data_IF_815323790990
#
_entry.id   IF_815323790990
#
_cell.length_a   1.000
_cell.length_b   1.000
_cell.length_c   1.000
_cell.angle_alpha   90.00
_cell.angle_beta   90.00
_cell.angle_gamma   90.00
#
_symmetry.space_group_name_H-M   'P 1'
#
loop_
_entity.id
_entity.type
_entity.pdbx_description
1 polymer ?
#
# COMPACT_ATOMS: atom_id res chain seq x y z
N UNK A 1 0.14 -11.99 -19.37
CA UNK A 1 1.39 -11.11 -18.96
C UNK A 1 0.91 -10.59 -17.71
N UNK A 2 2.71 -10.66 -16.57
CA UNK A 2 2.79 -10.18 -15.91
C UNK A 2 2.62 -8.62 -15.55
N UNK A 3 2.14 -7.50 -14.56
CA UNK A 3 2.33 -6.61 -14.83
C UNK A 3 2.99 -5.92 -12.97
N UNK A 4 3.38 -4.80 -13.37
CA UNK A 4 3.72 -4.63 -11.41
C UNK A 4 2.59 -3.26 -11.09
N UNK A 5 2.19 -4.02 -9.92
CA UNK A 5 1.37 -2.95 -9.36
C UNK A 5 2.19 -1.95 -8.23
N UNK A 6 2.07 -0.19 -8.40
CA UNK A 6 2.67 0.16 -7.58
C UNK A 6 1.54 0.70 -6.48
N UNK A 7 1.77 0.27 -5.46
CA UNK A 7 1.30 0.62 -3.65
C UNK A 7 2.13 1.52 -2.97
N UNK A 8 1.61 2.21 -2.34
CA UNK A 8 2.26 3.04 -1.27
C UNK A 8 1.22 3.10 0.24
N UNK A 9 2.20 2.76 0.96
CA UNK A 9 1.48 2.82 2.48
C UNK A 9 1.86 4.47 2.83
N UNK A 10 0.67 4.98 3.04
CA UNK A 10 0.49 6.49 3.86
C UNK A 10 0.68 6.36 4.90
N UNK A 11 2.37 6.00 5.68
CA UNK A 11 2.68 5.77 7.63
C UNK A 11 3.50 7.02 7.23
N UNK A 12 2.91 7.89 8.19
CA UNK A 12 3.64 8.98 9.38
C UNK A 12 4.26 7.86 10.02
N UNK A 13 5.69 8.95 10.77
CA UNK A 13 6.34 8.38 12.45
C UNK A 13 5.18 7.82 13.40
N UNK A 14 4.50 8.43 13.65
CA UNK A 14 3.34 7.85 14.66
C UNK A 14 2.69 6.68 14.46
N UNK A 15 2.71 6.21 13.63
CA UNK A 15 2.28 4.78 12.79
C UNK A 15 3.14 4.16 12.93
N UNK A 16 4.21 4.09 13.13
CA UNK A 16 5.19 2.70 13.41
C UNK A 16 5.09 2.11 14.21
N UNK A 17 5.21 0.53 14.22
CA UNK A 17 4.84 -0.16 15.23
C UNK A 17 5.45 0.33 16.50
N UNK A 18 7.01 0.43 16.72
CA UNK A 18 7.38 0.93 17.80
C UNK A 18 6.79 2.01 18.79
N UNK A 19 5.51 3.06 17.92
CA UNK A 19 5.19 4.31 18.37
C UNK A 19 3.68 4.06 18.55
N UNK A 20 3.03 3.16 17.85
CA UNK A 20 1.48 2.75 18.45
C UNK A 20 1.05 1.47 17.57
N UNK A 21 0.05 0.77 17.86
CA UNK A 21 -0.96 -0.53 17.31
C UNK A 21 -0.12 -1.92 17.88
N UNK A 22 0.88 -2.03 17.88
CA UNK A 22 1.41 -3.14 18.63
C UNK A 22 1.86 -3.51 19.82
N UNK A 23 1.07 -4.43 20.79
CA UNK A 23 1.23 -4.78 22.11
C UNK A 23 2.58 -4.92 23.05
N UNK A 24 3.74 -5.34 22.15
CA UNK A 24 4.65 -5.60 23.17
C UNK A 24 6.05 -4.28 22.31
N UNK A 25 5.72 -3.89 21.16
CA UNK A 25 6.61 -2.57 20.51
C UNK A 25 6.25 -1.03 20.63
N UNK A 26 5.27 -0.83 20.84
CA UNK A 26 4.76 0.28 20.91
C UNK A 26 4.92 0.74 22.92
N UNK A 27 5.66 1.65 22.86
CA UNK A 27 6.86 2.25 23.76
C UNK A 27 5.79 3.67 24.23
N UNK A 28 5.27 4.81 23.84
CA UNK A 28 4.81 5.59 23.92
C UNK A 28 3.32 5.62 24.78
N UNK A 29 3.08 7.27 25.35
CA UNK A 29 1.35 7.53 26.01
C UNK A 29 0.84 7.83 24.58
N UNK A 30 0.02 7.24 23.80
CA UNK A 30 -0.06 7.95 22.40
C UNK A 30 -1.07 8.78 22.99
N UNK A 31 -1.92 8.78 23.92
CA UNK A 31 -3.37 9.14 24.03
C UNK A 31 -3.01 10.96 23.79
N UNK A 32 -1.56 11.26 24.24
CA UNK A 32 -1.08 13.07 24.42
C UNK A 32 0.01 12.94 23.08
N UNK A 33 0.19 11.94 21.96
CA UNK A 33 0.55 12.12 21.29
C UNK A 33 0.44 13.21 20.21
N UNK A 34 1.24 14.36 19.63
CA UNK A 34 0.56 15.42 19.05
C UNK A 34 -0.08 14.35 17.50
N UNK A 35 -0.89 15.34 16.82
CA UNK A 35 -1.75 14.90 15.84
C UNK A 35 -0.93 15.36 14.50
N UNK A 36 -0.19 16.23 14.81
CA UNK A 36 0.80 16.85 13.67
C UNK A 36 1.23 15.94 12.63
N UNK A 37 1.84 16.47 11.36
CA UNK A 37 2.32 15.67 10.97
C UNK A 37 4.12 16.02 10.61
N UNK A 38 4.62 14.86 11.11
CA UNK A 38 6.12 14.97 11.01
C UNK A 38 6.91 15.72 10.15
N UNK A 39 7.41 16.64 10.21
CA UNK A 39 8.64 16.77 8.91
C UNK A 39 9.15 16.13 8.05
N UNK A 40 9.18 15.06 8.66
CA UNK A 40 9.94 14.10 6.97
C UNK A 40 8.57 13.52 6.53
N UNK A 41 7.30 13.64 7.13
CA UNK A 41 6.24 12.81 6.07
C UNK A 41 5.54 14.21 5.35
N UNK A 42 5.86 15.76 5.95
CA UNK A 42 5.73 16.62 5.31
C UNK A 42 6.32 16.66 3.43
N UNK A 43 7.82 16.11 4.22
CA UNK A 43 9.13 16.38 2.82
C UNK A 43 8.68 14.86 2.37
N UNK A 44 8.09 13.96 2.72
CA UNK A 44 7.70 12.79 2.23
C UNK A 44 6.42 12.74 1.02
N UNK A 45 5.37 13.82 1.53
CA UNK A 45 4.16 14.79 0.30
C UNK A 45 4.99 15.72 -0.65
N UNK A 46 5.93 16.17 -0.40
CA UNK A 46 6.40 16.94 -1.41
C UNK A 46 7.59 16.18 -2.55
N UNK A 47 8.14 15.23 -1.60
CA UNK A 47 9.36 14.13 -2.43
C UNK A 47 8.03 13.29 -3.60
N UNK A 48 6.69 12.98 -3.43
CA UNK A 48 5.78 12.40 -3.59
C UNK A 48 5.68 12.68 -4.77
N UNK A 49 4.89 13.85 -4.56
CA UNK A 49 4.41 14.82 -6.15
C UNK A 49 5.49 15.15 -7.07
N UNK A 50 6.83 15.56 -6.54
CA UNK A 50 7.79 15.59 -7.60
C UNK A 50 7.91 14.33 -8.12
N UNK A 51 8.09 13.24 -7.36
CA UNK A 51 8.34 11.81 -8.42
C UNK A 51 6.87 11.52 -9.40
N UNK A 52 5.60 11.71 -8.74
CA UNK A 52 4.43 11.67 -9.62
C UNK A 52 4.54 12.59 -11.05
N UNK A 53 5.06 13.44 -10.82
CA UNK A 53 5.19 14.48 -11.98
C UNK A 53 6.08 13.89 -12.86
N UNK A 54 7.18 12.98 -12.80
CA UNK A 54 8.01 12.51 -13.26
C UNK A 54 8.18 11.39 -14.65
N UNK A 55 6.39 10.83 -14.07
CA UNK A 55 6.45 9.93 -14.97
C UNK A 55 4.80 10.27 -15.17
N UNK A 56 3.80 8.86 -15.87
CA UNK A 56 2.98 9.26 -16.29
C UNK A 56 1.97 8.01 -15.80
N UNK A 57 2.49 7.05 -15.24
CA UNK A 57 2.07 5.92 -14.64
C UNK A 57 1.11 6.04 -13.05
N UNK A 58 0.12 4.92 -12.92
CA UNK A 58 -0.42 5.25 -12.05
C UNK A 58 -0.53 4.70 -10.11
N UNK A 59 -0.62 5.05 -9.39
CA UNK A 59 -0.61 4.76 -8.24
C UNK A 59 -1.49 4.45 -7.36
N UNK A 60 -1.56 3.35 -6.31
CA UNK A 60 -2.40 3.26 -5.16
C UNK A 60 -1.89 3.63 -3.72
N UNK A 61 -2.69 4.70 -3.40
CA UNK A 61 -2.12 4.85 -1.90
C UNK A 61 -3.39 4.11 -1.01
N UNK A 62 -2.46 3.27 0.16
CA UNK A 62 -3.21 2.86 1.20
C UNK A 62 -3.26 4.01 2.53
N UNK A 63 -4.32 4.65 2.90
CA UNK A 63 -4.58 5.75 3.65
C UNK A 63 -4.76 4.91 4.92
N UNK A 64 -4.20 5.55 6.39
CA UNK A 64 -4.69 5.17 7.66
C UNK A 64 -5.68 6.68 7.80
N UNK A 65 -6.50 6.03 8.21
CA UNK A 65 -8.08 6.96 8.03
C UNK A 65 -7.94 8.33 9.15
N UNK A 66 -7.26 8.03 10.46
CA UNK A 66 -6.94 9.18 11.39
C UNK A 66 -6.24 10.53 10.80
N UNK A 67 -4.72 10.13 9.83
CA UNK A 67 -4.35 11.29 8.52
C UNK A 67 -5.14 12.19 8.26
N UNK A 68 -6.53 12.10 8.26
CA UNK A 68 -7.39 13.22 7.77
C UNK A 68 -8.24 14.05 9.42
N UNK A 69 -7.30 13.81 10.38
CA UNK A 69 -7.55 14.77 10.88
C UNK A 69 -6.28 16.06 11.12
N UNK A 70 -5.34 15.76 10.03
CA UNK A 70 -4.83 16.94 10.13
C UNK A 70 -5.17 17.70 8.79
N UNK A 71 -5.92 19.25 8.66
CA UNK A 71 -5.58 19.60 7.24
C UNK A 71 -5.14 19.83 6.30
N UNK A 72 -3.58 19.66 6.69
CA UNK A 72 -3.01 20.10 6.15
C UNK A 72 -2.69 18.38 4.87
N UNK A 73 -2.80 17.42 5.89
CA UNK A 73 -2.92 16.10 5.23
C UNK A 73 -4.29 16.09 4.10
N UNK A 74 -5.43 16.43 5.08
CA UNK A 74 -6.41 16.28 3.95
C UNK A 74 -6.50 17.82 2.67
N UNK A 75 -5.62 18.47 2.57
CA UNK A 75 -6.02 19.51 1.24
C UNK A 75 -5.02 18.93 0.49
N UNK A 76 -3.35 18.47 1.42
CA UNK A 76 -2.47 17.49 -0.11
C UNK A 76 -3.21 16.33 -0.86
N UNK A 77 -3.98 15.51 -0.06
CA UNK A 77 -4.86 14.47 -0.31
C UNK A 77 -5.85 14.67 -1.56
N UNK A 78 -6.66 16.17 -1.17
CA UNK A 78 -7.52 16.95 -2.41
C UNK A 78 -6.53 17.02 -3.73
N UNK A 79 -5.86 17.83 -3.32
CA UNK A 79 -4.37 18.53 -4.36
C UNK A 79 -4.60 17.57 -5.17
N UNK A 80 -3.73 16.15 -4.73
CA UNK A 80 -3.27 15.60 -5.59
C UNK A 80 -4.11 14.45 -5.74
N UNK A 81 -5.03 14.32 -5.60
CA UNK A 81 -6.72 13.79 -6.51
C UNK A 81 -6.92 14.73 -7.70
N UNK A 82 -6.39 16.07 -7.55
CA UNK A 82 -6.82 16.37 -8.69
C UNK A 82 -6.22 16.99 -9.37
N UNK A 83 -4.75 16.74 -8.96
CA UNK A 83 -3.66 17.26 -10.46
C UNK A 83 -3.51 16.04 -10.90
N UNK A 84 -3.34 14.61 -10.30
CA UNK A 84 -3.23 13.50 -10.75
C UNK A 84 -4.57 12.77 -11.44
N UNK A 85 -5.59 12.93 -10.77
CA UNK A 85 -7.01 12.65 -11.31
C UNK A 85 -6.78 10.57 -11.20
N UNK A 86 -6.83 10.04 -12.54
CA UNK A 86 -7.38 8.78 -12.21
C UNK A 86 -6.01 7.75 -12.53
N UNK A 87 -4.70 8.76 -12.11
CA UNK A 87 -3.31 8.03 -12.10
C UNK A 87 -3.48 8.02 -10.42
N UNK A 88 -4.10 8.05 -9.70
CA UNK A 88 -4.15 7.84 -7.90
C UNK A 88 -5.30 7.07 -7.66
N UNK A 89 -5.35 5.89 -7.13
CA UNK A 89 -6.34 4.57 -6.36
C UNK A 89 -6.06 5.17 -5.42
N UNK A 90 -7.03 4.89 -4.48
CA UNK A 90 -7.16 5.11 -2.74
C UNK A 90 -8.08 3.64 -2.25
N UNK A 91 -6.96 3.18 -1.22
CA UNK A 91 -7.44 1.88 -0.60
C UNK A 91 -7.82 2.15 1.04
N UNK A 92 -8.28 1.54 1.62
CA UNK A 92 -8.07 1.42 3.42
C UNK A 92 -6.44 0.96 3.61
N UNK A 93 -6.36 1.54 4.73
CA UNK A 93 -5.04 1.15 5.72
C UNK A 93 -5.46 1.09 7.04
N UNK A 94 -6.67 0.83 7.30
CA UNK A 94 -7.15 1.02 8.68
C UNK A 94 -7.08 2.39 9.33
N UNK A 95 -7.89 2.66 10.86
CA UNK A 95 -8.01 3.55 11.37
C UNK A 95 -6.81 4.38 12.11
N UNK A 96 -6.12 3.77 12.62
CA UNK A 96 -5.33 4.16 13.51
C UNK A 96 -3.73 3.46 13.77
N UNK A 97 -3.39 2.77 12.01
CA UNK A 97 -2.77 1.57 12.18
C UNK A 97 -2.16 0.79 13.66
N UNK A 98 -3.46 -0.10 14.27
CA UNK A 98 -3.53 -0.87 15.16
C UNK A 98 -3.15 -2.31 14.13
N UNK A 99 -2.19 -3.02 15.03
CA UNK A 99 -1.69 -4.62 13.90
C UNK A 99 -2.42 -5.23 14.84
N UNK A 100 -4.03 -5.63 14.09
CA UNK A 100 -4.79 -6.39 14.77
C UNK A 100 -4.25 -7.65 15.41
N UNK A 101 -3.99 -8.91 14.35
CA UNK A 101 -3.24 -9.68 14.42
C UNK A 101 -2.36 -10.06 15.52
N UNK A 102 -1.54 -8.82 15.58
CA UNK A 102 -0.67 -9.16 17.11
C UNK A 102 -1.27 -9.05 18.26
N UNK A 103 -2.67 -8.75 18.85
CA UNK A 103 -3.88 -9.01 19.57
C UNK A 103 -4.20 -10.07 19.44
N UNK A 104 -5.06 -10.26 20.51
CA UNK A 104 -6.07 -11.27 20.50
C UNK A 104 -6.98 -10.87 19.60
N UNK A 105 -7.35 -12.10 19.20
CA UNK A 105 -8.90 -11.78 18.26
C UNK A 105 -9.76 -10.92 18.86
N UNK A 106 -10.28 -10.11 18.16
CA UNK A 106 -11.26 -8.96 18.41
C UNK A 106 -11.97 -8.43 17.11
N UNK A 107 -13.00 -9.52 16.64
CA UNK A 107 -13.91 -9.48 15.72
C UNK A 107 -14.33 -7.97 15.39
N UNK A 108 -15.23 -7.69 16.51
CA UNK A 108 -16.73 -6.73 16.79
C UNK A 108 -15.55 -5.14 16.27
N UNK A 109 -14.32 -4.90 17.49
CA UNK A 109 -13.15 -4.32 17.45
C UNK A 109 -12.87 -3.49 16.15
N UNK A 110 -12.63 -4.79 15.17
CA UNK A 110 -11.37 -4.41 13.75
C UNK A 110 -12.92 -4.27 13.14
N UNK A 111 -13.73 -4.72 13.22
CA UNK A 111 -15.28 -4.22 12.41
C UNK A 111 -15.72 -2.87 12.67
N UNK A 112 -15.51 -2.41 13.34
CA UNK A 112 -16.25 -0.92 13.82
C UNK A 112 -15.05 0.14 13.40
N UNK A 113 -13.70 -0.52 13.81
CA UNK A 113 -12.29 0.75 13.09
C UNK A 113 -12.52 1.01 11.67
N UNK A 114 -13.10 -0.57 10.78
CA UNK A 114 -12.66 -1.08 9.59
C UNK A 114 -13.62 -0.07 9.07
N UNK A 115 -15.38 -0.13 9.37
CA UNK A 115 -16.25 0.35 9.07
C UNK A 115 -16.10 1.88 9.18
N UNK A 116 -15.41 2.40 10.54
CA UNK A 116 -15.02 3.68 10.58
C UNK A 116 -14.12 4.43 9.88
N UNK A 117 -13.06 3.57 9.72
CA UNK A 117 -11.82 4.41 8.68
C UNK A 117 -12.43 4.18 7.30
N UNK A 118 -13.28 3.17 6.51
CA UNK A 118 -13.80 3.34 5.26
C UNK A 118 -14.66 3.98 5.03
N UNK A 119 -15.69 4.78 6.46
CA UNK A 119 -16.89 5.84 6.23
C UNK A 119 -15.69 7.14 5.77
N UNK A 120 -14.62 7.73 6.59
CA UNK A 120 -13.74 8.31 6.58
C UNK A 120 -13.09 9.04 5.44
N UNK A 121 -12.56 7.60 4.47
CA UNK A 121 -11.78 7.70 3.85
C UNK A 121 -12.35 8.34 1.97
N UNK A 122 -13.70 7.38 2.09
CA UNK A 122 -14.96 7.30 1.23
C UNK A 122 -15.11 8.86 1.22
N UNK A 123 -15.64 9.22 2.30
CA UNK A 123 -16.29 10.57 1.88
C UNK A 123 -14.83 11.83 1.85
N UNK A 124 -13.83 11.61 2.28
CA UNK A 124 -12.66 12.09 1.73
C UNK A 124 -12.27 12.36 0.02
N UNK A 125 -12.06 11.43 -0.33
CA UNK A 125 -11.33 10.68 -1.86
C UNK A 125 -12.47 10.66 -2.61
N UNK A 126 -13.59 9.87 -2.31
CA UNK A 126 -14.48 10.10 -3.66
C UNK A 126 -14.36 9.00 -4.14
N UNK A 127 -14.49 9.65 -5.85
CA UNK A 127 -14.39 8.20 -7.10
C UNK A 127 -13.06 7.91 -7.48
N UNK A 128 -11.56 8.46 -6.09
CA UNK A 128 -10.89 7.41 -6.19
C UNK A 128 -10.71 6.45 -5.17
N UNK A 129 -11.52 6.22 -4.60
CA UNK A 129 -11.49 5.48 -3.48
C UNK A 129 -11.78 3.79 -4.41
N UNK A 130 -11.00 2.93 -3.51
CA UNK A 130 -11.51 1.91 -4.37
C UNK A 130 -11.71 0.29 -2.67
N UNK A 131 -12.72 -0.67 -3.06
CA UNK A 131 -12.71 -1.36 -1.84
C UNK A 131 -12.03 -2.24 -1.69
N UNK A 132 -10.50 -1.60 -1.77
CA UNK A 132 -9.08 -2.56 -1.55
C UNK A 132 -8.98 -2.18 -0.19
N UNK A 133 -8.05 -3.21 0.85
CA UNK A 133 -7.77 -3.09 2.02
C UNK A 133 -6.17 -3.98 2.08
N UNK A 134 -5.60 -3.25 3.12
CA UNK A 134 -3.95 -3.51 3.46
C UNK A 134 -4.07 -3.45 4.84
N UNK A 135 -3.72 -4.27 5.72
CA UNK A 135 -3.23 -4.49 7.22
C UNK A 135 -2.48 -3.62 7.68
N UNK A 136 -2.62 -2.90 8.86
CA UNK A 136 -1.69 -2.44 9.17
C UNK A 136 -0.64 -3.11 9.51
N UNK A 137 0.94 -2.28 8.49
CA UNK A 137 1.99 -3.38 9.24
C UNK A 137 2.28 -4.61 8.45
N UNK A 138 1.22 -5.04 7.92
CA UNK A 138 1.01 -6.19 6.99
C UNK A 138 0.82 -7.35 7.97
N UNK A 139 -0.10 -6.67 9.45
CA UNK A 139 -0.32 -7.95 10.26
C UNK A 139 -1.91 -8.23 9.99
N UNK A 140 -2.04 -9.65 9.48
CA UNK A 140 -3.46 -10.05 8.99
C UNK A 140 -3.41 -11.41 9.28
N UNK A 141 -4.35 -11.98 10.45
CA UNK A 141 -4.94 -12.96 10.41
C UNK A 141 -6.14 -13.64 9.77
N UNK A 142 -6.18 -14.78 9.72
CA UNK A 142 -7.67 -15.73 9.39
C UNK A 142 -8.89 -15.50 9.40
N UNK A 143 -9.36 -14.74 10.90
CA UNK A 143 -10.28 -14.49 11.39
C UNK A 143 -10.93 -13.35 10.90
N UNK A 144 -9.87 -12.56 10.56
CA UNK A 144 -9.99 -10.98 9.58
C UNK A 144 -10.82 -11.41 8.61
N UNK A 145 -10.48 -11.79 7.49
CA UNK A 145 -10.99 -12.08 6.33
C UNK A 145 -12.67 -11.98 6.03
N UNK A 146 -13.49 -12.36 6.88
CA UNK A 146 -14.63 -12.41 6.89
C UNK A 146 -14.87 -11.06 7.54
N UNK A 147 -14.48 -10.19 7.92
CA UNK A 147 -15.04 -8.83 8.67
C UNK A 147 -14.37 -8.31 7.47
N UNK A 148 -13.52 -8.19 6.81
CA UNK A 148 -13.15 -7.25 5.65
C UNK A 148 -13.84 -7.41 4.01
N UNK A 149 -14.62 -8.96 4.31
CA UNK A 149 -15.77 -9.38 3.05
C UNK A 149 -16.98 -8.77 3.40
N UNK A 150 -17.33 -8.62 4.51
CA UNK A 150 -18.28 -8.49 5.11
C UNK A 150 -18.65 -6.69 5.13
N UNK A 151 -17.64 -6.22 5.02
CA UNK A 151 -17.64 -4.37 4.78
C UNK A 151 -17.47 -4.34 3.29
N UNK A 152 -17.54 -5.24 2.22
CA UNK A 152 -17.61 -4.80 1.15
C UNK A 152 -15.94 -4.50 0.72
N UNK A 153 -15.53 -4.92 0.64
CA UNK A 153 -13.53 -5.04 0.08
C UNK A 153 -13.90 -6.12 -0.78
N UNK A 154 -12.76 -6.25 -1.47
CA UNK A 154 -12.89 -7.40 -2.85
C UNK A 154 -11.41 -7.45 -2.65
N UNK A 155 -10.49 -6.69 -2.42
CA UNK A 155 -8.91 -7.11 -2.76
C UNK A 155 -8.76 -6.83 -0.56
N UNK A 156 -7.48 -7.98 -1.11
CA UNK A 156 -6.50 -7.90 0.65
C UNK A 156 -5.11 -7.68 -0.58
N UNK A 157 -4.56 -6.68 0.35
CA UNK A 157 -3.29 -6.68 -0.13
C UNK A 157 -1.75 -6.75 1.13
N UNK A 158 -2.55 -7.78 2.03
CA UNK A 158 -1.69 -7.80 2.97
C UNK A 158 -0.74 -9.47 3.43
N UNK A 159 -0.49 -9.70 2.65
CA UNK A 159 0.21 -11.47 2.25
C UNK A 159 2.05 -10.42 2.08
N UNK A 160 2.42 -11.26 3.16
CA UNK A 160 3.86 -11.03 3.05
C UNK A 160 4.46 -12.60 2.24
N UNK A 161 4.58 -12.95 1.37
CA UNK A 161 4.99 -14.44 1.50
C UNK A 161 6.74 -14.86 1.67
N UNK A 162 6.87 -14.89 3.14
CA UNK A 162 8.62 -14.42 3.32
C UNK A 162 8.17 -14.92 4.55
N UNK A 163 9.01 -16.23 5.02
CA UNK A 163 8.87 -16.88 6.38
C UNK A 163 9.13 -15.85 7.45
N UNK A 164 10.32 -14.70 7.39
CA UNK A 164 11.09 -14.27 8.34
C UNK A 164 9.71 -13.36 9.22
N UNK A 165 8.68 -12.53 8.13
CA UNK A 165 7.60 -12.26 8.51
C UNK A 165 6.29 -13.10 8.86
N UNK A 166 6.23 -14.15 9.20
CA UNK A 166 5.18 -15.20 9.34
C UNK A 166 4.45 -14.92 10.98
N UNK A 167 5.31 -14.04 11.79
CA UNK A 167 4.69 -13.79 13.04
C UNK A 167 3.73 -13.10 12.69
N UNK A 168 3.74 -12.47 11.62
CA UNK A 168 2.55 -11.05 11.48
C UNK A 168 1.54 -12.05 10.87
N UNK A 169 1.49 -13.45 10.82
CA UNK A 169 -0.09 -14.05 10.99
C UNK A 169 -1.18 -14.23 12.45
N UNK A 170 -0.60 -13.84 13.39
CA UNK A 170 -1.03 -14.26 14.72
C UNK A 170 -0.48 -14.99 15.06
N UNK A 171 -0.98 -15.35 16.64
CA UNK A 171 -0.52 -16.87 17.08
C UNK A 171 -0.79 -18.02 16.41
N UNK A 172 0.22 -19.01 16.14
CA UNK A 172 -0.58 -20.01 16.28
C UNK A 172 -0.96 -20.25 14.00
N UNK A 173 -0.51 -18.95 13.47
CA UNK A 173 -1.38 -19.52 12.17
C UNK A 173 -0.22 -19.17 11.24
N UNK A 174 -0.43 -19.22 9.87
CA UNK A 174 0.73 -19.31 8.68
C UNK A 174 0.30 -18.47 7.63
N UNK A 175 1.19 -18.29 6.88
CA UNK A 175 0.59 -17.46 5.34
C UNK A 175 -0.44 -18.57 4.51
N UNK A 176 -0.79 -19.76 4.69
CA UNK A 176 -1.65 -20.55 3.84
C UNK A 176 -2.81 -20.81 4.62
N UNK A 177 -3.09 -20.32 5.90
CA UNK A 177 -3.89 -20.38 6.48
C UNK A 177 -4.92 -18.92 6.62
N UNK A 178 -3.91 -17.92 6.14
CA UNK A 178 -4.24 -16.63 5.92
C UNK A 178 -5.16 -16.22 4.28
N UNK A 179 -4.05 -17.19 3.27
CA UNK A 179 -5.04 -17.18 2.07
C UNK A 179 -6.12 -17.73 1.79
N UNK A 180 -6.39 -19.14 2.73
CA UNK A 180 -7.64 -20.23 2.51
C UNK A 180 -8.59 -19.33 2.66
N UNK A 181 -8.33 -18.26 4.27
CA UNK A 181 -9.57 -17.63 4.80
C UNK A 181 -9.58 -16.63 3.79
N UNK A 182 -8.84 -16.03 3.05
CA UNK A 182 -9.48 -14.62 2.08
C UNK A 182 -10.39 -15.51 0.75
N UNK A 183 -9.50 -16.70 0.02
CA UNK A 183 -10.51 -17.24 -0.97
C UNK A 183 -12.06 -17.85 -0.26
N UNK A 184 -11.66 -18.37 0.54
CA UNK A 184 -13.34 -18.68 1.44
C UNK A 184 -14.16 -17.66 1.59
N UNK A 185 -13.13 -16.16 1.74
CA UNK A 185 -14.20 -15.21 2.07
C UNK A 185 -14.66 -14.10 0.99
N UNK A 186 -13.91 -15.25 -1.02
CA UNK A 186 -14.51 -14.19 -1.86
C UNK A 186 -13.48 -13.36 -2.29
N UNK A 187 -12.64 -12.74 -1.63
CA UNK A 187 -11.44 -12.05 -1.48
C UNK A 187 -10.74 -12.15 -2.70
N UNK A 188 -10.12 -11.24 -3.33
CA UNK A 188 -8.53 -11.57 -4.29
C UNK A 188 -7.55 -10.87 -3.51
N UNK A 189 -6.83 -11.70 -3.46
CA UNK A 189 -5.45 -11.10 -2.12
C UNK A 189 -4.04 -11.02 -3.43
N UNK A 190 -3.63 -10.07 -3.59
CA UNK A 190 -2.36 -9.69 -4.30
C UNK A 190 -1.46 -9.60 -3.40
N UNK A 191 -0.66 -10.33 -3.62
CA UNK A 191 0.17 -10.60 -2.43
C UNK A 191 2.06 -9.89 -2.71
N UNK A 192 2.64 -9.46 -1.78
CA UNK A 192 3.88 -8.46 -2.23
C UNK A 192 4.81 -9.74 -2.86
N UNK A 193 5.10 -8.82 -3.66
CA UNK A 193 6.59 -9.66 -4.13
C UNK A 193 7.76 -10.00 -2.88
N UNK A 194 8.00 -11.00 -3.49
CA UNK A 194 8.84 -11.47 -2.30
C UNK A 194 10.46 -12.27 -3.42
N UNK A 195 11.76 -12.15 -2.99
CA UNK A 195 13.13 -12.96 -3.69
C UNK A 195 13.54 -14.02 -2.74
N UNK A 196 13.10 -15.00 -3.20
CA UNK A 196 14.07 -16.30 -2.29
C UNK A 196 13.18 -16.15 -1.10
N UNK A 197 11.84 -16.64 -0.45
CA UNK A 197 11.26 -16.14 0.36
C UNK A 197 11.85 -15.01 1.43
N UNK A 198 12.15 -14.03 0.84
CA UNK A 198 12.44 -12.94 1.75
C UNK A 198 11.73 -11.81 1.23
N UNK A 199 11.57 -10.64 2.22
CA UNK A 199 10.69 -9.57 2.03
C UNK A 199 11.57 -8.65 0.89
N UNK A 200 11.16 -7.63 0.18
CA UNK A 200 11.93 -6.78 -0.78
C UNK A 200 11.03 -5.50 -0.82
N UNK A 201 10.25 -5.39 -0.04
CA UNK A 201 9.07 -4.38 -0.31
C UNK A 201 9.40 -3.72 1.47
N UNK A 202 8.98 -2.15 1.16
CA UNK A 202 8.70 -1.53 2.65
C UNK A 202 10.13 -1.24 3.43
N UNK A 203 10.06 -1.54 4.27
CA UNK A 203 11.48 -1.51 5.23
C UNK A 203 13.40 -2.40 4.64
N UNK A 204 12.46 -3.24 4.09
CA UNK A 204 13.81 -4.14 3.06
C UNK A 204 14.61 -3.12 2.24
N UNK A 205 14.00 -2.34 1.34
CA UNK A 205 14.40 -1.36 0.61
C UNK A 205 16.15 -0.57 1.53
N UNK A 206 15.86 -0.30 2.67
CA UNK A 206 16.88 0.22 3.23
C UNK A 206 17.61 -0.57 3.97
N UNK A 207 16.80 -1.49 4.58
CA UNK A 207 17.81 -2.46 5.70
C UNK A 207 18.46 -3.49 4.87
N UNK A 208 20.25 -2.98 5.29
CA UNK A 208 21.13 -4.21 4.95
C UNK A 208 21.04 -5.29 5.98
N UNK A 209 21.34 -6.26 5.20
CA UNK A 209 21.79 -6.64 3.77
C UNK A 209 20.58 -7.18 2.91
N UNK A 210 19.37 -6.98 3.83
CA UNK A 210 18.16 -6.88 2.19
C UNK A 210 17.80 -6.08 1.62
N UNK A 211 18.64 -4.80 1.62
CA UNK A 211 18.43 -3.78 0.26
C UNK A 211 18.90 -4.22 -0.62
N UNK A 212 19.81 -4.95 -0.55
CA UNK A 212 20.54 -5.43 -1.61
C UNK A 212 19.82 -6.65 -2.55
N UNK A 213 18.92 -7.38 -2.14
CA UNK A 213 18.64 -8.82 -2.36
C UNK A 213 16.94 -7.70 -3.38
N UNK A 214 16.11 -6.86 -2.38
CA UNK A 214 15.00 -5.44 -2.39
C UNK A 214 15.68 -4.80 -4.08
N UNK A 215 16.31 -4.65 -3.91
CA UNK A 215 17.04 -3.53 -5.39
C UNK A 215 17.30 -4.61 -6.49
N UNK A 216 17.56 -5.91 -6.30
CA UNK A 216 18.06 -6.61 -7.02
C UNK A 216 16.65 -7.29 -7.62
N UNK A 217 15.38 -7.45 -6.99
CA UNK A 217 13.90 -7.77 -7.07
C UNK A 217 14.23 -6.36 -8.07
N UNK A 218 13.53 -5.49 -7.36
CA UNK A 218 13.00 -4.07 -8.36
C UNK A 218 13.28 -3.79 -9.75
N UNK A 219 14.79 -4.00 -10.11
CA UNK A 219 15.35 -3.95 -11.22
C UNK A 219 14.91 -5.08 -12.29
N UNK A 220 13.78 -5.64 -11.58
CA UNK A 220 13.47 -7.10 -12.62
C UNK A 220 12.02 -6.64 -12.42
N UNK A 221 11.74 -5.72 -12.06
CA UNK A 221 9.89 -5.81 -12.11
C UNK A 221 9.47 -5.45 -13.85
N UNK A 222 8.60 -6.19 -14.01
CA UNK A 222 7.42 -6.10 -15.11
C UNK A 222 7.10 -4.96 -15.71
N UNK A 223 6.81 -4.72 -16.53
CA UNK A 223 6.37 -2.93 -16.81
C UNK A 223 4.75 -2.87 -15.90
N UNK A 224 4.81 -1.27 -15.49
CA UNK A 224 4.05 -1.11 -14.85
C UNK A 224 2.48 -1.32 -15.26
N UNK A 225 1.56 -1.32 -14.67
CA UNK A 225 0.07 -1.24 -15.57
C UNK A 225 -0.07 -0.10 -15.62
N UNK A 226 -1.10 0.41 -16.95
CA UNK A 226 -1.77 0.87 -17.40
C UNK A 226 -2.41 1.73 -16.68
N UNK A 227 -2.92 3.48 -16.80
CA UNK A 227 -4.22 3.97 -15.67
C UNK A 227 -5.68 3.05 -16.04
N UNK A 228 -6.01 2.51 -17.10
CA UNK A 228 -7.39 1.72 -17.07
C UNK A 228 -6.96 0.37 -16.15
N UNK A 229 -5.78 -0.09 -16.71
CA UNK A 229 -5.90 -1.33 -16.16
C UNK A 229 -5.47 -1.05 -14.24
N UNK A 230 -4.74 0.58 -13.78
CA UNK A 230 -5.21 -0.09 -12.48
C UNK A 230 -6.19 0.34 -11.74
N UNK A 231 -7.22 0.32 -12.53
CA UNK A 231 -8.77 0.45 -12.05
C UNK A 231 -8.84 -0.83 -11.79
N UNK A 232 -9.02 -2.12 -12.84
CA UNK A 232 -9.56 -3.11 -13.03
C UNK A 232 -8.86 -4.08 -12.32
N UNK A 233 -6.97 -4.18 -12.60
CA UNK A 233 -6.38 -4.92 -12.48
C UNK A 233 -6.60 -5.51 -10.96
N UNK A 234 -6.36 -5.02 -10.51
CA UNK A 234 -6.46 -5.71 -8.85
C UNK A 234 -8.08 -6.51 -8.38
N UNK A 235 -8.58 -6.14 -9.12
CA UNK A 235 -10.31 -7.14 -8.67
C UNK A 235 -10.50 -7.90 -9.83
N UNK A 236 -9.49 -8.27 -10.63
CA UNK A 236 -9.52 -9.36 -11.60
C UNK A 236 -8.67 -10.87 -11.12
N UNK A 237 -9.05 -11.43 -11.17
CA UNK A 237 -8.44 -12.48 -10.26
C UNK A 237 -7.35 -13.21 -11.69
N UNK A 238 -7.73 -13.21 -12.82
CA UNK A 238 -6.82 -13.87 -14.03
C UNK A 238 -5.90 -13.10 -14.33
N UNK A 239 -5.80 -11.61 -13.92
CA UNK A 239 -4.49 -10.76 -14.00
C UNK A 239 -3.43 -10.98 -13.24
N UNK A 240 -2.43 -11.65 -13.55
CA UNK A 240 -0.86 -11.56 -12.86
C UNK A 240 -0.53 -10.58 -12.27
N UNK A 241 -0.71 -10.12 -11.33
CA UNK A 241 0.52 -8.55 -10.58
C UNK A 241 1.57 -9.17 -10.09
N UNK A 242 2.80 -8.41 -9.74
CA UNK A 242 3.80 -8.20 -8.95
C UNK A 242 3.30 -7.04 -8.56
N UNK A 243 3.02 -7.39 -7.05
CA UNK A 243 2.49 -6.06 -5.98
C UNK A 243 3.52 -5.82 -5.15
N UNK A 244 4.05 -4.39 -5.92
CA UNK A 244 5.38 -3.62 -4.78
C UNK A 244 4.57 -2.57 -3.89
N UNK A 245 5.62 -2.32 -2.54
CA UNK A 245 4.94 -1.16 -1.89
C UNK A 245 6.28 -1.10 -1.76
N UNK A 246 6.00 0.55 -0.61
CA UNK A 246 7.02 1.76 0.33
C UNK A 246 6.05 2.36 0.74
N UNK A 247 6.61 3.10 1.56
CA UNK A 247 6.10 4.36 2.80
C UNK A 247 6.13 5.85 1.88
N UNK A 248 4.81 6.04 2.48
CA UNK A 248 5.26 7.80 1.78
C UNK A 248 6.11 8.64 2.48
N UNK A 249 6.43 8.07 3.58
CA UNK A 249 7.85 8.64 4.33
C UNK A 249 8.62 8.08 4.04
N UNK A 250 8.67 7.25 3.08
CA UNK A 250 9.98 7.28 2.27
C UNK A 250 10.91 8.09 1.42
N UNK A 251 9.70 8.53 0.48
CA UNK A 251 10.03 10.37 0.26
C UNK A 251 10.39 11.15 0.26
N UNK A 252 10.56 11.69 1.90
CA UNK A 252 10.81 12.26 2.54
C UNK A 252 12.49 11.62 3.10
N UNK A 253 13.29 10.72 2.47
CA UNK A 253 14.51 10.36 2.59
C UNK A 253 15.45 11.40 2.18
N UNK A 254 16.76 11.48 2.16
CA UNK A 254 17.67 12.39 1.89
C UNK A 254 17.12 13.54 1.32
N UNK A 255 16.50 14.29 2.17
CA UNK A 255 15.75 15.58 1.91
C UNK A 255 14.86 15.38 0.59
N UNK A 256 13.86 14.67 0.76
CA UNK A 256 12.47 14.78 -0.30
C UNK A 256 13.32 14.37 -1.62
N UNK A 257 14.46 13.88 -2.20
CA UNK A 257 14.76 13.31 -2.79
C UNK A 257 14.85 11.69 -3.15
N UNK A 258 14.41 11.06 -2.70
CA UNK A 258 14.31 9.37 -2.25
C UNK A 258 13.60 8.60 -3.34
N UNK A 259 13.60 8.53 -4.54
CA UNK A 259 12.76 7.66 -4.86
C UNK A 259 13.30 5.95 -5.00
N UNK A 260 12.03 4.98 -5.72
CA UNK A 260 11.46 3.80 -5.61
C UNK A 260 12.86 3.14 -6.56
N UNK A 261 13.90 2.68 -6.41
CA UNK A 261 14.53 1.90 -6.89
C UNK A 261 13.83 1.40 -8.07
N UNK A 262 13.25 2.06 -9.13
CA UNK A 262 12.48 1.58 -10.38
C UNK A 262 13.70 1.97 -11.29
N UNK A 263 14.12 1.01 -12.51
CA UNK A 263 14.64 1.37 -13.61
C UNK A 263 14.04 2.55 -14.30
N UNK A 264 14.51 3.37 -15.08
CA UNK A 264 14.08 4.24 -15.64
C UNK A 264 13.22 3.66 -17.42
N UNK A 265 13.58 2.19 -17.54
CA UNK A 265 13.06 1.41 -18.77
C UNK A 265 12.02 0.94 -18.59
N UNK A 266 11.55 0.85 -16.87
CA UNK A 266 10.13 0.43 -16.76
C UNK A 266 9.15 1.38 -16.70
N UNK A 267 9.13 2.76 -16.79
CA UNK A 267 8.71 3.79 -17.03
C UNK A 267 8.84 4.06 -18.46
N UNK A 268 9.83 3.98 -19.40
CA UNK A 268 9.47 4.46 -20.88
C UNK A 268 8.79 3.40 -21.35
N UNK A 269 8.76 2.12 -20.64
CA UNK A 269 7.75 1.13 -21.68
C UNK A 269 6.49 1.81 -22.48
N UNK A 270 5.79 2.36 -21.66
CA UNK A 270 4.31 2.60 -21.83
C UNK A 270 4.69 3.94 -22.60
N UNK A 271 5.70 4.73 -23.46
CA UNK A 271 5.27 5.35 -24.10
C UNK A 271 5.56 5.28 -25.84
N UNK A 272 6.49 4.01 -25.92
CA UNK A 272 6.64 3.33 -27.21
C UNK A 272 5.87 2.80 -28.05
N UNK A 273 4.73 2.41 -27.20
CA UNK A 273 3.35 1.54 -28.11
C UNK A 273 2.31 2.59 -28.66
N UNK A 274 2.74 4.21 -28.25
CA UNK A 274 1.51 4.79 -28.77
C UNK A 274 2.27 5.71 -29.95
N UNK A 275 3.30 5.46 -30.15
CA UNK A 275 4.20 6.19 -31.49
C UNK A 275 3.91 5.12 -32.41
N UNK A 276 4.08 3.74 -32.46
CA UNK A 276 4.22 3.02 -33.48
C UNK A 276 2.84 2.30 -34.34
N UNK A 277 1.57 3.11 -33.38
CA UNK A 277 0.53 2.33 -33.74
C UNK A 277 -0.01 3.71 -34.76
N UNK A 278 0.78 5.02 -34.09
CA UNK A 278 -0.22 6.28 -35.34
C UNK A 278 0.93 5.96 -36.73
N UNK A 279 1.98 5.49 -36.85
CA UNK A 279 2.58 5.24 -38.05
C UNK A 279 1.89 4.18 -39.08
N UNK A 280 1.34 3.36 -38.53
CA UNK A 280 0.23 2.17 -39.12
C UNK A 280 -0.67 2.47 -39.87
N UNK A 281 -1.28 3.79 -39.83
CA UNK A 281 -2.40 3.88 -40.25
C UNK A 281 -2.56 5.06 -41.17
N UNK A 282 -1.32 5.18 -41.39
CA UNK A 282 -1.15 6.53 -43.04
C UNK A 282 0.13 5.38 -44.02
N UNK A 283 -0.87 4.69 -44.72
CA UNK A 283 0.03 4.33 -45.98
C UNK A 283 -1.90 3.96 -46.71
#
# INVERSE_FOLDING_TARGET
>A
MQKTWLTIDCDDFRHVPANQGHPTRSKGDLKNASKDLSEQFIAGMEGFESWMRSHNHPVSLFIIADLFESDQFSDWISSIVNIFSNRITIGCHGLSHRSWSAWPEDYDGFKQALAEATRIIKQRVGENWRPWFRAPGGYIAPWMAKVIAELGFTVDTSINPSWIVKKKTGKGNNWKMVRESISKNKLIEREWLNMWSLPVNGPALSLFPLSIISKMAWKKLPSILSIDQALEAPNNPDFTLSTVYWHLLDHGRKNGNWTPPIPNRIFSLGTNQRNTESLKTAN
#
